data_IF_300554356518
#
_entry.id   IF_300554356518
#
_cell.length_a   1.000
_cell.length_b   1.000
_cell.length_c   1.000
_cell.angle_alpha   90.00
_cell.angle_beta   90.00
_cell.angle_gamma   90.00
#
_symmetry.space_group_name_H-M   'P 1'
#
loop_
_entity.id
_entity.type
_entity.pdbx_description
1 polymer ?
#
# COMPACT_ATOMS: atom_id res chain seq x y z
N UNK A 1 2.52 -20.53 -3.70
CA UNK A 1 1.95 -19.51 -4.85
C UNK A 1 3.28 -18.63 -5.27
N UNK A 2 3.75 -18.57 -6.35
CA UNK A 2 4.34 -17.70 -6.50
C UNK A 2 4.00 -15.83 -6.07
N UNK A 3 4.94 -15.28 -5.22
CA UNK A 3 4.96 -14.29 -4.64
C UNK A 3 5.16 -13.03 -5.96
N UNK A 4 4.63 -12.31 -6.30
CA UNK A 4 4.68 -11.03 -6.96
C UNK A 4 5.60 -10.42 -6.54
N UNK A 5 7.51 -9.61 -6.96
CA UNK A 5 8.15 -9.07 -6.15
C UNK A 5 7.55 -7.71 -5.66
N UNK A 6 7.93 -7.02 -4.62
CA UNK A 6 7.86 -5.61 -3.97
C UNK A 6 7.94 -5.25 -5.36
N UNK A 7 7.17 -3.70 -5.50
CA UNK A 7 7.88 -2.89 -6.52
C UNK A 7 8.58 -2.01 -6.15
N UNK A 8 9.05 -1.94 -7.23
CA UNK A 8 10.90 -0.76 -6.71
C UNK A 8 10.77 0.41 -6.12
N UNK A 9 9.12 1.29 -6.25
CA UNK A 9 9.17 2.38 -5.04
C UNK A 9 8.60 2.51 -4.74
N UNK A 10 8.45 0.88 -3.66
CA UNK A 10 8.10 1.12 -2.14
C UNK A 10 9.78 1.16 -1.47
N UNK A 11 9.24 1.88 -0.25
CA UNK A 11 10.45 1.77 0.49
C UNK A 11 9.93 1.88 1.98
N UNK A 12 10.31 1.38 2.44
CA UNK A 12 10.18 0.71 4.05
C UNK A 12 10.95 1.98 5.33
N UNK A 13 11.43 2.54 4.47
CA UNK A 13 12.58 3.54 5.73
C UNK A 13 11.50 4.93 5.77
N UNK A 14 10.20 4.71 4.42
CA UNK A 14 9.67 6.09 4.08
C UNK A 14 8.11 5.90 4.84
N UNK A 15 7.93 4.91 5.17
CA UNK A 15 6.65 5.00 5.69
C UNK A 15 5.95 5.79 7.15
N UNK A 16 6.76 6.27 7.75
CA UNK A 16 6.87 7.72 8.89
C UNK A 16 6.51 8.62 8.14
N UNK A 17 6.79 8.85 6.74
CA UNK A 17 6.76 10.25 6.11
C UNK A 17 5.82 10.61 5.32
N UNK A 18 5.23 11.77 5.30
CA UNK A 18 4.46 12.42 4.91
C UNK A 18 4.60 12.37 2.71
N UNK A 19 4.31 11.79 1.91
CA UNK A 19 4.82 11.75 0.87
C UNK A 19 3.29 11.73 -0.05
N UNK A 20 3.69 12.82 -1.77
CA UNK A 20 2.61 13.27 -2.32
C UNK A 20 2.53 11.81 -3.65
N UNK A 21 1.79 10.92 -3.67
CA UNK A 21 1.21 9.84 -4.81
C UNK A 21 1.95 10.53 -6.47
N UNK A 22 2.54 9.82 -7.13
CA UNK A 22 2.26 10.50 -8.18
C UNK A 22 1.36 9.32 -9.61
N UNK A 23 0.41 10.49 -9.34
CA UNK A 23 -0.97 9.09 -9.83
C UNK A 23 -0.84 8.51 -11.09
N UNK A 24 -0.80 9.40 -12.21
CA UNK A 24 -0.37 9.41 -13.12
C UNK A 24 0.29 8.20 -13.72
N UNK A 25 1.59 8.64 -12.87
CA UNK A 25 2.89 7.81 -13.09
C UNK A 25 2.48 6.02 -12.57
N UNK A 26 1.64 5.57 -11.30
CA UNK A 26 1.36 4.72 -10.46
C UNK A 26 0.45 4.39 -11.47
N UNK A 27 -0.16 4.77 -11.97
CA UNK A 27 -1.43 4.48 -13.29
C UNK A 27 -0.44 3.21 -14.11
N UNK A 28 0.39 3.95 -14.97
CA UNK A 28 0.93 3.36 -16.39
C UNK A 28 2.17 2.79 -15.83
N UNK A 29 2.69 2.43 -15.13
CA UNK A 29 3.41 1.57 -14.44
C UNK A 29 2.38 0.50 -13.39
N UNK A 30 1.38 0.67 -13.45
CA UNK A 30 0.47 -0.60 -13.13
C UNK A 30 0.11 -1.38 -14.09
N UNK A 31 -0.62 -0.93 -15.50
CA UNK A 31 -0.28 -1.26 -16.45
C UNK A 31 0.20 -2.57 -17.07
N UNK A 32 2.03 -1.59 -17.28
CA UNK A 32 3.20 -2.18 -17.39
C UNK A 32 3.50 -3.74 -16.08
N UNK A 33 2.71 -3.61 -15.50
CA UNK A 33 3.23 -4.87 -14.15
C UNK A 33 1.89 -5.64 -14.28
N UNK A 34 1.05 -5.61 -14.94
CA UNK A 34 -0.09 -6.32 -15.67
C UNK A 34 0.41 -6.80 -16.84
N UNK A 35 1.05 -6.25 -17.57
CA UNK A 35 1.72 -7.05 -18.63
C UNK A 35 2.90 -8.07 -18.40
N UNK A 36 4.03 -7.46 -17.79
CA UNK A 36 4.92 -8.67 -17.69
C UNK A 36 4.55 -9.18 -16.67
N UNK A 37 3.56 -9.61 -15.74
CA UNK A 37 3.28 -10.97 -14.79
C UNK A 37 1.57 -11.27 -15.29
N UNK A 38 1.82 -11.18 -16.75
CA UNK A 38 0.31 -11.25 -17.15
C UNK A 38 -0.82 -11.76 -16.31
N UNK A 39 -1.20 -10.59 -14.77
CA UNK A 39 -2.08 -10.60 -14.01
C UNK A 39 -3.64 -10.24 -15.02
N UNK A 40 -4.26 -11.86 -14.54
CA UNK A 40 -5.49 -11.57 -15.56
C UNK A 40 -6.43 -10.76 -14.59
N UNK A 41 -8.00 -10.59 -15.29
CA UNK A 41 -9.00 -9.89 -14.60
C UNK A 41 -9.22 -10.71 -12.96
N UNK A 42 -9.48 -9.47 -12.09
CA UNK A 42 -9.90 -9.84 -11.00
C UNK A 42 -11.64 -10.70 -10.96
N UNK A 43 -12.29 -10.13 -11.42
CA UNK A 43 -13.75 -10.99 -12.49
C UNK A 43 -13.70 -12.49 -12.32
N UNK A 44 -12.23 -12.96 -12.77
CA UNK A 44 -12.47 -14.53 -13.16
C UNK A 44 -11.79 -15.56 -12.06
N UNK A 45 -11.41 -14.40 -11.09
CA UNK A 45 -11.06 -15.43 -9.68
C UNK A 45 -11.87 -16.02 -9.45
N UNK A 46 -11.98 -17.27 -8.51
CA UNK A 46 -13.21 -18.46 -8.35
C UNK A 46 -13.38 -18.05 -6.93
N UNK A 47 -12.14 -17.26 -6.17
CA UNK A 47 -12.61 -16.58 -4.76
C UNK A 47 -12.54 -15.63 -4.70
N UNK A 48 -13.19 -14.77 -4.07
CA UNK A 48 -13.18 -13.35 -3.85
C UNK A 48 -13.07 -12.76 -2.64
N UNK A 49 -11.79 -12.08 -2.11
CA UNK A 49 -11.36 -11.79 -0.69
C UNK A 49 -11.35 -10.40 -1.35
N UNK A 50 -12.33 -9.68 0.10
CA UNK A 50 -12.25 -8.65 0.13
C UNK A 50 -11.16 -7.80 1.36
N UNK A 51 -10.73 -6.59 1.17
CA UNK A 51 -10.21 -5.73 1.97
C UNK A 51 -10.31 -4.77 2.11
N UNK A 52 -11.87 -4.48 3.48
CA UNK A 52 -11.52 -2.93 3.78
C UNK A 52 -10.80 -2.65 4.49
N UNK A 53 -10.43 -1.43 4.53
CA UNK A 53 -8.98 -0.89 5.22
C UNK A 53 -9.71 0.51 5.76
N UNK A 54 -9.72 0.43 6.97
CA UNK A 54 -10.04 1.54 7.81
C UNK A 54 -9.26 3.16 8.61
N UNK A 55 -9.61 3.53 8.18
CA UNK A 55 -9.07 4.84 9.01
C UNK A 55 -7.61 5.01 8.38
N UNK A 56 -6.95 4.91 7.29
CA UNK A 56 -6.20 5.27 6.27
C UNK A 56 -5.94 6.52 6.02
N UNK A 57 -6.01 7.68 6.60
CA UNK A 57 -5.51 8.54 7.16
C UNK A 57 -4.47 9.41 8.09
N UNK A 58 -3.48 10.11 6.79
CA UNK A 58 -2.11 10.56 7.58
C UNK A 58 -2.48 10.96 9.55
N UNK A 59 -3.81 11.62 9.98
CA UNK A 59 -3.69 11.78 11.04
C UNK A 59 -3.91 10.36 11.98
N UNK A 60 -4.16 9.44 11.13
CA UNK A 60 -3.84 7.82 12.23
C UNK A 60 -2.29 7.68 11.88
N UNK A 61 -1.78 7.70 11.20
CA UNK A 61 -0.91 6.86 10.96
C UNK A 61 0.42 7.54 11.10
N UNK A 62 0.24 8.91 11.07
CA UNK A 62 1.84 9.67 11.52
C UNK A 62 2.49 10.10 12.54
N UNK A 63 3.35 10.13 13.46
CA UNK A 63 3.44 10.06 14.33
C UNK A 63 3.25 11.35 15.24
N UNK A 64 3.12 12.51 14.20
CA UNK A 64 3.04 13.96 14.71
C UNK A 64 1.65 14.55 14.79
N UNK A 65 1.15 13.32 14.63
CA UNK A 65 -0.27 13.81 14.14
C UNK A 65 -1.45 13.51 15.49
N UNK A 66 -2.65 13.90 15.41
CA UNK A 66 -3.58 14.07 16.80
C UNK A 66 -4.11 12.36 17.19
N UNK A 67 -4.50 11.81 15.96
CA UNK A 67 -4.75 10.89 16.46
C UNK A 67 -3.75 9.29 16.01
N UNK A 68 -2.44 9.03 16.19
CA UNK A 68 -1.67 8.85 15.61
C UNK A 68 -1.53 7.06 16.47
N UNK A 69 -1.74 6.25 16.07
CA UNK A 69 -1.76 5.24 16.41
C UNK A 69 -0.43 4.28 17.07
N UNK A 70 -0.05 4.68 18.49
CA UNK A 70 1.15 4.59 18.38
C UNK A 70 1.46 2.92 19.17
N UNK A 71 0.18 2.17 19.67
CA UNK A 71 0.38 0.84 19.57
C UNK A 71 1.47 0.58 21.03
N UNK A 72 2.05 -0.79 21.12
CA UNK A 72 2.38 -0.99 22.50
C UNK A 72 3.92 -0.73 22.48
N UNK A 73 4.26 -0.28 20.59
CA UNK A 73 5.69 -0.36 20.27
C UNK A 73 6.39 1.07 20.26
N UNK A 74 5.01 1.76 20.73
CA UNK A 74 5.03 3.62 20.40
C UNK A 74 5.11 3.98 18.81
N UNK A 75 5.43 2.81 18.59
CA UNK A 75 5.41 2.84 16.65
C UNK A 75 4.28 2.40 15.78
N UNK A 76 3.37 1.27 16.02
CA UNK A 76 2.17 0.69 15.88
C UNK A 76 1.59 0.95 14.47
N UNK A 77 1.74 1.91 14.06
CA UNK A 77 0.85 2.66 12.67
C UNK A 77 2.02 2.86 11.72
N UNK A 78 3.24 2.94 12.12
CA UNK A 78 4.59 2.70 10.73
C UNK A 78 5.56 2.26 11.16
N UNK A 79 4.86 0.40 11.87
CA UNK A 79 6.05 -0.62 12.26
C UNK A 79 5.77 -1.44 10.52
#
# INVERSE_FOLDING_TARGET
MNSLPIPSFFDSEKVSQFWRVPYQKRANEAKQWREKYQITSSVEDKTKIILLLIDVQNTFCLPDFELFVAGKSGNGAIE
#
